data_IF_683400181793
#
_entry.id   IF_683400181793
#
_cell.length_a   1.000
_cell.length_b   1.000
_cell.length_c   1.000
_cell.angle_alpha   90.00
_cell.angle_beta   90.00
_cell.angle_gamma   90.00
#
_symmetry.space_group_name_H-M   'P 1'
#
loop_
_entity.id
_entity.type
_entity.pdbx_description
1 polymer ?
#
# COMPACT_ATOMS: atom_id res chain seq x y z
N UNK A 1 10.20 7.02 13.69
CA UNK A 1 10.19 7.56 12.70
C UNK A 1 11.25 8.99 12.26
N UNK A 2 10.85 9.91 13.28
CA UNK A 2 11.58 11.15 13.34
C UNK A 2 12.48 11.36 12.14
N UNK A 3 13.73 10.16 12.55
CA UNK A 3 14.95 10.18 11.92
C UNK A 3 14.81 9.93 10.26
N UNK A 4 14.21 9.41 10.01
CA UNK A 4 13.58 8.98 8.32
C UNK A 4 13.35 10.39 7.55
N UNK A 5 12.01 11.00 8.65
CA UNK A 5 11.49 12.10 8.23
C UNK A 5 12.64 13.02 8.04
N UNK A 6 13.22 13.64 8.98
CA UNK A 6 14.87 14.55 8.88
C UNK A 6 15.60 13.97 7.81
N UNK A 7 16.25 13.10 7.60
CA UNK A 7 16.87 13.01 6.24
C UNK A 7 16.00 13.09 5.24
N UNK A 8 14.91 12.74 5.02
CA UNK A 8 14.07 12.73 3.42
C UNK A 8 14.03 14.45 3.81
N UNK A 9 13.59 15.64 4.71
CA UNK A 9 13.42 16.54 4.16
C UNK A 9 14.93 17.47 4.12
N UNK A 10 16.01 17.01 4.66
CA UNK A 10 17.38 16.97 4.53
C UNK A 10 17.38 17.64 2.74
N UNK A 11 17.22 15.83 2.22
CA UNK A 11 17.38 15.66 0.65
C UNK A 11 16.46 16.89 -0.14
N UNK A 12 15.43 16.49 0.44
CA UNK A 12 14.12 18.00 -0.22
C UNK A 12 14.87 19.54 -0.12
N UNK A 13 15.30 19.55 0.93
CA UNK A 13 16.18 21.27 1.10
C UNK A 13 17.04 21.08 0.26
N UNK A 14 17.97 20.27 -0.01
CA UNK A 14 18.98 20.45 -1.09
C UNK A 14 18.60 20.47 -2.48
N UNK A 15 17.61 19.60 -2.88
CA UNK A 15 16.97 19.75 -4.55
C UNK A 15 15.81 21.12 -4.81
N UNK A 16 15.76 21.55 -3.06
CA UNK A 16 14.91 23.00 -3.13
C UNK A 16 16.09 24.12 -3.43
N UNK A 17 17.43 24.22 -2.77
CA UNK A 17 18.24 24.85 -3.04
C UNK A 17 18.59 25.48 -4.71
N UNK A 18 18.60 23.81 -5.29
CA UNK A 18 18.67 23.80 -6.70
C UNK A 18 17.81 24.05 -7.59
N UNK A 19 16.89 25.06 -6.74
CA UNK A 19 15.59 25.51 -8.08
C UNK A 19 14.81 24.27 -8.41
N UNK A 20 15.29 22.68 -7.80
CA UNK A 20 14.62 21.23 -8.62
C UNK A 20 13.20 20.96 -7.80
N UNK A 21 11.98 21.06 -8.02
CA UNK A 21 10.47 20.83 -7.49
C UNK A 21 9.96 19.61 -8.07
N UNK A 22 10.59 18.95 -9.34
CA UNK A 22 10.20 17.84 -9.77
C UNK A 22 10.68 16.87 -9.16
N UNK A 23 10.02 16.54 -7.75
CA UNK A 23 10.39 14.86 -7.16
C UNK A 23 8.96 14.33 -6.92
N UNK A 24 9.55 12.82 -6.51
CA UNK A 24 8.53 12.01 -5.23
C UNK A 24 9.13 11.51 -4.27
N UNK A 25 8.42 11.46 -3.23
CA UNK A 25 9.33 10.65 -1.75
C UNK A 25 9.27 9.36 -1.75
N UNK A 26 9.59 8.88 -1.04
CA UNK A 26 9.81 7.71 -0.29
C UNK A 26 10.30 7.06 0.64
N UNK A 27 9.83 7.24 1.99
CA UNK A 27 10.47 6.68 3.31
C UNK A 27 9.96 5.31 4.15
N UNK A 28 10.76 4.31 2.95
CA UNK A 28 10.14 3.33 3.29
C UNK A 28 10.62 2.23 4.21
N UNK A 29 10.50 1.61 5.51
CA UNK A 29 10.36 0.71 6.40
C UNK A 29 10.25 -0.76 6.03
N UNK A 30 11.10 -1.16 6.72
CA UNK A 30 10.26 -3.13 6.95
C UNK A 30 9.10 -3.29 7.97
N UNK A 31 9.09 -2.54 9.19
CA UNK A 31 8.03 -2.22 10.48
C UNK A 31 7.00 -1.57 9.84
N UNK A 32 5.74 -1.99 9.34
CA UNK A 32 4.48 -1.16 9.04
C UNK A 32 4.38 -0.07 10.07
N UNK A 33 4.03 -0.39 11.42
CA UNK A 33 4.04 0.91 12.37
C UNK A 33 4.64 1.89 12.07
N UNK A 34 6.03 1.75 12.12
CA UNK A 34 7.18 2.83 11.99
C UNK A 34 6.91 3.39 10.44
N UNK A 35 6.37 2.51 9.42
CA UNK A 35 6.67 3.26 8.05
C UNK A 35 5.51 4.34 8.23
N UNK A 36 4.26 3.66 8.47
CA UNK A 36 2.77 4.51 8.97
C UNK A 36 2.91 5.80 9.50
N UNK A 37 3.58 5.45 10.31
CA UNK A 37 4.15 6.95 11.75
C UNK A 37 4.82 7.47 10.72
N UNK A 38 5.96 7.27 9.89
CA UNK A 38 6.76 8.15 9.38
C UNK A 38 6.05 9.12 7.90
N UNK A 39 5.31 8.34 7.51
CA UNK A 39 4.22 8.93 6.03
C UNK A 39 3.62 9.62 6.51
N UNK A 40 3.21 9.80 7.19
CA UNK A 40 2.00 10.65 8.35
C UNK A 40 2.95 11.75 8.51
N UNK A 41 3.88 11.62 9.51
CA UNK A 41 4.77 13.03 9.46
C UNK A 41 4.92 13.78 8.38
N UNK A 42 5.89 12.77 7.31
CA UNK A 42 6.19 13.17 6.28
C UNK A 42 5.24 14.10 5.60
N UNK A 43 3.97 13.81 5.58
CA UNK A 43 2.61 14.07 4.32
C UNK A 43 2.90 15.86 4.66
N UNK A 44 2.13 16.05 6.31
CA UNK A 44 1.81 17.35 6.75
C UNK A 44 2.85 18.03 6.31
N UNK A 45 4.22 18.00 6.21
CA UNK A 45 5.81 18.64 6.01
C UNK A 45 6.20 19.13 4.24
N UNK A 46 5.35 18.60 3.35
CA UNK A 46 6.02 18.47 2.01
C UNK A 46 4.84 18.73 1.32
N UNK A 47 4.56 19.20 0.13
CA UNK A 47 3.67 18.98 -0.90
C UNK A 47 4.04 18.14 -2.54
N UNK A 48 5.02 17.63 -1.93
CA UNK A 48 5.50 16.40 -3.00
C UNK A 48 4.58 15.22 -3.21
N UNK A 49 4.82 14.49 -4.36
CA UNK A 49 3.63 13.06 -3.78
C UNK A 49 4.69 12.44 -3.28
N UNK A 50 4.08 11.33 -3.12
CA UNK A 50 4.83 10.26 -2.02
C UNK A 50 4.46 8.56 -2.55
N UNK A 51 5.64 7.90 -2.99
CA UNK A 51 5.62 6.84 -3.34
C UNK A 51 5.83 5.91 -2.23
N UNK A 52 4.89 4.93 -1.28
CA UNK A 52 4.44 3.92 -0.69
C UNK A 52 4.79 2.71 -1.53
N UNK A 53 5.00 1.72 -0.20
CA UNK A 53 5.40 0.72 -0.10
C UNK A 53 6.21 0.16 1.05
N UNK A 54 6.11 -0.75 1.70
CA UNK A 54 6.81 -1.55 2.66
C UNK A 54 7.69 -2.53 1.97
N UNK A 55 9.17 -1.97 2.72
CA UNK A 55 10.20 -3.19 1.98
C UNK A 55 10.49 -4.23 2.54
N UNK A 56 10.97 -5.02 1.96
CA UNK A 56 11.23 -6.47 2.68
C UNK A 56 9.67 -7.18 3.37
N UNK A 57 9.07 -7.39 2.52
CA UNK A 57 7.54 -7.75 3.10
C UNK A 57 7.33 -9.21 3.25
N UNK A 58 7.77 -9.76 2.58
CA UNK A 58 8.41 -11.32 2.67
C UNK A 58 7.99 -11.68 1.47
N UNK A 59 7.65 -13.48 1.87
CA UNK A 59 6.42 -14.50 0.68
C UNK A 59 5.59 -13.85 0.32
N UNK A 60 4.85 -14.37 -0.90
CA UNK A 60 3.91 -14.16 -1.30
C UNK A 60 2.94 -13.93 0.17
N UNK A 61 2.40 -14.90 0.56
CA UNK A 61 1.41 -14.67 1.52
C UNK A 61 1.82 -13.54 3.12
N UNK A 62 2.88 -13.61 3.27
CA UNK A 62 2.94 -12.50 4.68
C UNK A 62 3.39 -10.93 3.88
N UNK A 63 3.76 -11.10 2.95
CA UNK A 63 4.52 -10.04 2.26
C UNK A 63 3.09 -9.38 1.79
N UNK A 64 1.74 -9.65 0.82
CA UNK A 64 0.63 -9.78 0.81
C UNK A 64 0.23 -8.73 2.30
N UNK A 65 -0.51 -9.42 3.55
CA UNK A 65 -0.67 -9.29 4.54
C UNK A 65 0.03 -7.63 5.09
N UNK A 66 1.15 -7.59 5.02
CA UNK A 66 2.09 -6.79 5.31
C UNK A 66 1.67 -5.47 4.70
N UNK A 67 2.04 -5.66 3.67
CA UNK A 67 1.97 -4.74 2.39
C UNK A 67 0.50 -4.08 2.40
N UNK A 68 -0.80 -4.95 2.28
CA UNK A 68 -1.99 -4.48 2.54
C UNK A 68 -2.33 -3.88 3.88
N UNK A 69 -1.77 -3.79 4.80
CA UNK A 69 -1.90 -3.34 6.42
C UNK A 69 -1.15 -1.72 6.01
N UNK A 70 -0.08 -1.64 5.65
CA UNK A 70 0.82 -0.74 5.68
C UNK A 70 0.42 0.36 4.63
N UNK A 71 0.23 -0.18 3.50
CA UNK A 71 0.24 0.78 2.22
C UNK A 71 -1.36 1.32 2.36
N UNK A 72 -2.38 0.40 2.69
CA UNK A 72 -4.24 0.99 2.84
C UNK A 72 -4.20 2.05 3.98
N UNK A 73 -3.31 1.28 4.86
CA UNK A 73 -3.65 2.46 5.98
C UNK A 73 -3.35 3.79 5.89
N UNK A 74 -1.97 4.25 4.96
CA UNK A 74 -2.06 5.20 4.65
C UNK A 74 -3.02 5.83 3.11
N UNK A 75 -2.69 5.04 2.47
CA UNK A 75 -4.30 5.18 1.43
C UNK A 75 -5.73 5.62 1.79
N UNK A 76 -6.05 5.09 3.19
CA UNK A 76 -7.17 5.46 3.80
C UNK A 76 -7.01 6.69 4.77
N UNK A 77 -6.04 7.52 5.21
CA UNK A 77 -5.74 8.77 5.28
C UNK A 77 -5.78 9.72 4.10
N UNK A 78 -6.03 9.11 3.17
CA UNK A 78 -5.39 10.30 1.96
C UNK A 78 -4.14 10.57 1.37
N UNK A 79 -2.96 9.50 2.00
CA UNK A 79 -1.70 9.70 1.56
C UNK A 79 -1.20 8.57 0.83
N UNK A 80 -0.32 9.00 -0.22
CA UNK A 80 0.33 8.03 -1.71
C UNK A 80 -0.71 8.70 -2.75
N UNK A 81 0.39 9.01 -3.52
CA UNK A 81 0.11 9.08 -5.10
C UNK A 81 0.97 7.94 -6.23
N UNK A 82 1.57 7.38 -5.43
CA UNK A 82 1.83 5.79 -6.53
C UNK A 82 2.34 4.71 -5.29
N UNK A 83 1.97 3.69 -5.75
CA UNK A 83 2.65 2.33 -4.52
C UNK A 83 3.73 1.36 -5.70
N UNK A 84 4.32 0.41 -4.75
CA UNK A 84 4.81 -0.62 -5.07
C UNK A 84 4.50 -1.38 -3.96
N UNK A 85 3.95 -2.97 -4.13
CA UNK A 85 3.78 -4.13 -3.18
C UNK A 85 5.48 -4.74 -3.09
N UNK A 86 6.15 -5.03 -2.19
CA UNK A 86 6.95 -5.48 -2.51
C UNK A 86 7.50 -6.82 -1.87
N UNK A 87 7.29 -8.29 -2.66
CA UNK A 87 7.28 -9.65 -2.67
C UNK A 87 8.44 -10.13 -3.14
N UNK A 88 8.71 -11.76 -2.16
CA UNK A 88 9.67 -12.25 -2.61
C UNK A 88 9.23 -13.15 -3.57
N UNK A 89 9.10 -13.33 -4.53
CA UNK A 89 8.17 -14.39 -5.43
C UNK A 89 8.38 -13.29 -6.71
N UNK A 90 7.39 -13.84 -8.00
CA UNK A 90 7.32 -13.69 -9.34
C UNK A 90 6.30 -11.75 -9.41
N UNK A 91 7.46 -10.88 -9.97
CA UNK A 91 6.81 -9.25 -10.09
C UNK A 91 5.12 -9.33 -10.02
N UNK A 92 4.51 -10.48 -11.00
CA UNK A 92 3.23 -10.36 -11.08
C UNK A 92 2.36 -10.32 -10.32
N UNK A 93 2.74 -10.87 -9.20
CA UNK A 93 2.40 -10.98 -7.76
C UNK A 93 2.08 -9.49 -7.38
N UNK A 94 2.90 -8.64 -7.41
CA UNK A 94 3.44 -7.50 -6.52
C UNK A 94 2.29 -6.79 -7.33
N UNK A 95 1.70 -6.63 -8.63
CA UNK A 95 0.91 -6.15 -9.20
C UNK A 95 -0.73 -7.00 -9.37
N UNK A 96 -0.86 -7.92 -8.76
CA UNK A 96 -2.51 -7.85 -8.68
C UNK A 96 -1.85 -7.65 -6.70
N UNK A 97 -1.72 -8.01 -6.34
CA UNK A 97 -1.79 -7.36 -4.83
C UNK A 97 -1.90 -5.64 -4.91
N UNK A 98 -1.06 -4.88 -5.64
CA UNK A 98 -1.22 -3.46 -5.58
C UNK A 98 -2.93 -3.19 -6.46
N UNK A 99 -3.01 -3.89 -6.84
CA UNK A 99 -4.23 -3.97 -7.95
C UNK A 99 -5.62 -4.42 -6.78
N UNK A 100 -4.98 -5.42 -5.59
CA UNK A 100 -6.30 -5.64 -5.26
C UNK A 100 -6.59 -4.65 -4.02
N UNK A 101 -5.37 -4.12 -3.59
CA UNK A 101 -5.42 -2.65 -2.16
C UNK A 101 -6.13 -1.85 -2.69
N UNK A 102 -6.01 -1.23 -4.14
CA UNK A 102 -6.78 -0.02 -4.50
C UNK A 102 -7.87 -0.68 -5.10
N UNK A 103 -8.37 -1.44 -5.34
CA UNK A 103 -10.16 -1.89 -5.34
C UNK A 103 -10.54 -2.41 -4.13
N UNK A 104 -10.12 -2.63 -3.55
CA UNK A 104 -10.45 -3.46 -1.90
C UNK A 104 -10.88 -1.26 -1.19
N UNK A 105 -10.39 -0.48 -1.64
CA UNK A 105 -10.42 0.90 -0.68
C UNK A 105 -11.41 1.73 -1.66
N UNK A 106 -12.13 1.42 -2.96
CA UNK A 106 -12.77 1.96 -3.83
C UNK A 106 -11.94 3.25 -4.53
N UNK A 107 -10.64 3.04 -4.35
CA UNK A 107 -9.56 4.03 -4.93
C UNK A 107 -9.58 3.88 -6.67
N UNK A 108 -9.66 2.46 -7.03
CA UNK A 108 -9.46 2.35 -8.52
C UNK A 108 -10.37 1.02 -8.66
N UNK A 109 -10.98 0.91 -9.89
CA UNK A 109 -11.43 -0.62 -10.17
C UNK A 109 -10.62 -1.28 -11.75
N UNK A 110 -10.18 -2.44 -10.95
CA UNK A 110 -9.59 -3.05 -12.07
C UNK A 110 -10.47 -4.70 -12.88
N UNK A 111 -11.76 -4.52 -12.17
CA UNK A 111 -12.59 -5.89 -13.00
C UNK A 111 -13.58 -5.99 -12.19
N UNK A 112 -14.08 -6.78 -12.22
CA UNK A 112 -15.12 -7.33 -11.39
C UNK A 112 -14.98 -7.65 -9.92
N UNK A 113 -15.34 -7.40 -8.64
CA UNK A 113 -15.01 -7.60 -7.29
C UNK A 113 -16.09 -8.56 -6.90
N UNK A 114 -15.52 -10.10 -6.55
CA UNK A 114 -16.51 -10.87 -6.24
C UNK A 114 -16.67 -10.83 -4.75
N UNK A 115 -17.97 -10.81 -3.94
CA UNK A 115 -18.47 -10.40 -3.02
C UNK A 115 -19.20 -11.96 -2.07
N UNK A 116 -18.72 -12.49 -1.84
CA UNK A 116 -19.40 -13.39 -0.82
C UNK A 116 -19.51 -13.61 0.94
N UNK A 117 -20.74 -13.82 0.80
CA UNK A 117 -20.65 -14.09 1.97
C UNK A 117 -20.28 -15.21 3.74
N UNK A 118 -19.62 -15.09 4.12
CA UNK A 118 -18.93 -16.12 4.83
C UNK A 118 -19.72 -17.44 4.95
N UNK A 119 -20.79 -17.63 5.10
CA UNK A 119 -22.14 -18.35 5.09
C UNK A 119 -22.23 -18.13 6.92
N UNK A 120 -23.55 -18.90 7.34
CA UNK A 120 -24.18 -19.18 8.49
C UNK A 120 -24.92 -20.24 8.48
N UNK A 121 -25.60 -20.61 10.09
CA UNK A 121 -26.29 -21.29 9.81
C UNK A 121 -27.97 -21.62 8.86
N UNK A 122 -27.79 -20.26 8.61
CA UNK A 122 -28.93 -20.13 7.19
C UNK A 122 -28.64 -20.35 6.15
N UNK A 123 -27.18 -21.04 6.00
CA UNK A 123 -26.64 -21.15 4.04
C UNK A 123 -27.63 -22.16 3.89
N UNK A 124 -28.45 -22.49 3.18
CA UNK A 124 -29.36 -23.46 2.48
C UNK A 124 -28.65 -23.99 0.93
N UNK A 125 -27.44 -23.44 0.83
CA UNK A 125 -26.73 -23.79 -0.28
C UNK A 125 -25.06 -24.27 -0.03
N UNK A 126 -24.33 -25.10 -1.40
CA UNK A 126 -23.14 -25.13 -1.14
C UNK A 126 -22.18 -23.88 -1.79
N UNK A 127 -22.43 -22.51 -1.05
CA UNK A 127 -22.07 -21.20 -1.38
C UNK A 127 -20.35 -21.26 -1.76
N UNK A 128 -19.49 -22.09 -1.24
CA UNK A 128 -18.25 -22.51 -1.42
C UNK A 128 -17.93 -22.86 -2.53
N UNK A 129 -18.80 -23.70 -3.41
CA UNK A 129 -18.10 -24.65 -4.56
C UNK A 129 -18.80 -22.98 -5.92
N UNK A 130 -20.34 -22.72 -5.22
CA UNK A 130 -20.39 -21.68 -6.58
C UNK A 130 -20.08 -20.77 -6.41
N UNK A 131 -18.98 -20.10 -4.78
CA UNK A 131 -18.29 -18.57 -5.42
C UNK A 131 -17.13 -19.12 -5.90
N UNK A 132 -16.43 -20.22 -6.10
CA UNK A 132 -15.22 -20.56 -6.39
C UNK A 132 -15.52 -21.05 -8.13
N UNK A 133 -16.25 -21.05 -8.60
CA UNK A 133 -16.89 -20.96 -10.23
C UNK A 133 -16.87 -19.76 -10.73
N UNK A 134 -17.52 -18.83 -9.73
CA UNK A 134 -17.53 -17.49 -10.42
C UNK A 134 -16.39 -16.40 -9.95
N UNK A 135 -15.32 -16.95 -9.08
CA UNK A 135 -13.99 -16.29 -8.80
C UNK A 135 -13.32 -16.53 -10.57
#
# INVERSE_FOLDING_TARGET
ADGMVETALEHVRILEKLDYRQMKLSIKATEVPLMVEAYRKLSDKIPYPLHLGVTEAGTIKQGTIKSAMGIGALLLDGIGDTLRVSLTGDPIHEIEVGRSILSSLGLRNFGATMISCPTCGRCQVNLFDMASIVE
#
